data_IF_589353590630
#
_entry.id   IF_589353590630
#
_cell.length_a   1.000
_cell.length_b   1.000
_cell.length_c   1.000
_cell.angle_alpha   90.00
_cell.angle_beta   90.00
_cell.angle_gamma   90.00
#
_symmetry.space_group_name_H-M   'P 1'
#
loop_
_entity.id
_entity.type
_entity.pdbx_description
1 polymer ?
#
# COMPACT_ATOMS: atom_id res chain seq x y z
N UNK A 1 11.88 -23.80 -14.35
CA UNK A 1 10.69 -23.42 -14.80
C UNK A 1 10.11 -22.12 -14.10
N UNK A 2 10.98 -21.46 -13.00
CA UNK A 2 9.66 -20.30 -12.39
C UNK A 2 9.86 -18.87 -13.13
N UNK A 3 10.82 -18.73 -14.03
CA UNK A 3 11.21 -17.39 -14.62
C UNK A 3 9.82 -17.08 -15.58
N UNK A 4 8.94 -17.97 -16.02
CA UNK A 4 7.71 -17.33 -16.82
C UNK A 4 6.61 -16.47 -16.45
N UNK A 5 6.90 -17.08 -15.32
CA UNK A 5 5.76 -16.06 -14.47
C UNK A 5 5.77 -14.66 -14.02
N UNK A 6 7.26 -14.18 -14.00
CA UNK A 6 7.90 -13.36 -13.93
C UNK A 6 7.98 -12.04 -14.83
N UNK A 7 8.27 -12.74 -15.89
CA UNK A 7 7.72 -11.76 -17.41
C UNK A 7 6.60 -11.51 -17.54
N UNK A 8 4.92 -12.76 -17.22
CA UNK A 8 3.95 -12.73 -17.59
C UNK A 8 2.87 -11.55 -16.82
N UNK A 9 3.84 -11.41 -15.76
CA UNK A 9 3.48 -10.48 -14.17
C UNK A 9 3.15 -8.80 -15.21
N UNK A 10 5.07 -8.40 -15.66
CA UNK A 10 4.46 -6.85 -16.09
C UNK A 10 4.38 -6.74 -17.14
N UNK A 11 4.40 -7.74 -18.77
CA UNK A 11 3.07 -7.28 -19.62
C UNK A 11 1.54 -7.45 -19.33
N UNK A 12 1.07 -8.16 -18.46
CA UNK A 12 -0.50 -8.00 -17.86
C UNK A 12 -0.31 -6.62 -17.76
N UNK A 13 0.53 -6.15 -16.23
CA UNK A 13 0.40 -4.99 -16.00
C UNK A 13 0.26 -3.73 -17.06
N UNK A 14 1.26 -4.15 -18.10
CA UNK A 14 1.04 -3.10 -19.11
C UNK A 14 -0.40 -3.02 -20.33
N UNK A 15 -0.45 -4.10 -20.53
CA UNK A 15 -1.98 -5.09 -21.28
C UNK A 15 -3.22 -3.84 -20.57
N UNK A 16 -3.11 -3.89 -19.05
CA UNK A 16 -4.63 -3.86 -18.23
C UNK A 16 -4.70 -2.48 -18.16
N UNK A 17 -3.22 -1.67 -18.12
CA UNK A 17 -2.89 0.07 -17.82
C UNK A 17 -3.16 0.68 -19.47
N UNK A 18 -3.85 -0.04 -20.33
CA UNK A 18 -4.01 -0.11 -21.58
C UNK A 18 -5.58 0.08 -22.42
N UNK A 19 -6.15 -0.37 -20.95
CA UNK A 19 -7.86 -0.36 -20.67
C UNK A 19 -8.21 0.19 -20.04
N UNK A 20 -7.69 1.74 -19.42
CA UNK A 20 -8.18 2.93 -18.82
C UNK A 20 -9.23 2.46 -17.63
N UNK A 21 -9.15 1.37 -16.78
CA UNK A 21 -9.22 1.20 -15.34
C UNK A 21 -8.36 0.58 -15.10
N UNK A 22 -7.76 1.35 -13.85
CA UNK A 22 -6.37 1.17 -13.23
C UNK A 22 -6.79 0.11 -12.13
N UNK A 23 -6.77 -1.47 -12.34
CA UNK A 23 -6.85 -2.04 -11.34
C UNK A 23 -5.43 -2.26 -10.43
N UNK A 24 -4.64 -1.89 -10.41
CA UNK A 24 -3.73 -1.26 -9.64
C UNK A 24 -3.79 -0.32 -8.50
N UNK A 25 -4.76 0.95 -9.00
CA UNK A 25 -5.16 1.48 -8.30
C UNK A 25 -6.17 0.75 -7.27
N UNK A 26 -7.02 0.32 -8.18
CA UNK A 26 -8.22 -0.11 -6.93
C UNK A 26 -7.45 -1.14 -6.20
N UNK A 27 -6.83 -2.33 -6.41
CA UNK A 27 -6.13 -3.05 -5.34
C UNK A 27 -5.05 -2.13 -4.48
N UNK A 28 -4.47 -0.77 -4.83
CA UNK A 28 -3.55 0.09 -4.01
C UNK A 28 -4.11 0.80 -3.39
N UNK A 29 -5.94 0.99 -3.29
CA UNK A 29 -6.89 1.80 -2.65
C UNK A 29 -7.21 0.31 -1.46
N UNK A 30 -7.41 -1.24 -1.88
CA UNK A 30 -7.79 -1.84 -0.89
C UNK A 30 -6.75 -2.13 0.11
N UNK A 31 -5.59 -2.07 -0.44
CA UNK A 31 -4.69 -2.38 0.28
C UNK A 31 -3.71 -1.26 1.51
N UNK A 32 -3.89 0.14 1.09
CA UNK A 32 -4.25 1.44 1.65
C UNK A 32 -5.30 0.79 3.18
N UNK A 33 -6.63 0.68 2.77
CA UNK A 33 -7.81 0.64 3.91
C UNK A 33 -6.93 -0.28 4.56
N UNK A 34 -6.62 -1.21 4.43
CA UNK A 34 -6.22 -2.84 5.12
C UNK A 34 -5.35 -1.79 6.22
N UNK A 35 -4.02 -1.59 5.44
CA UNK A 35 -3.28 -1.35 6.45
C UNK A 35 -2.83 0.00 7.54
N UNK A 36 -4.14 0.78 6.88
CA UNK A 36 -4.19 1.69 7.65
C UNK A 36 -4.85 1.16 9.10
N UNK A 37 -5.86 0.04 8.90
CA UNK A 37 -7.00 -0.56 9.89
C UNK A 37 -5.64 -1.40 10.59
N UNK A 38 -4.93 -2.39 10.23
CA UNK A 38 -3.75 -2.90 10.78
C UNK A 38 -2.79 -2.07 11.62
N UNK A 39 -2.52 -0.87 11.31
CA UNK A 39 -1.39 0.14 12.07
C UNK A 39 -2.49 0.47 13.09
N UNK A 40 -3.63 0.84 12.71
CA UNK A 40 -4.56 1.32 14.12
C UNK A 40 -4.17 0.38 15.27
N UNK A 41 -4.64 -0.75 14.90
CA UNK A 41 -4.10 -1.96 15.70
C UNK A 41 -3.22 -2.73 16.63
N UNK A 42 -2.21 -1.64 16.17
CA UNK A 42 -0.68 -2.13 16.63
C UNK A 42 0.41 -3.19 16.26
N UNK A 43 -0.58 -4.14 14.93
CA UNK A 43 0.28 -5.04 14.79
C UNK A 43 1.98 -4.92 13.90
N UNK A 44 2.00 -5.69 13.93
CA UNK A 44 4.17 -5.71 13.72
C UNK A 44 4.14 -5.56 12.20
N UNK A 45 4.88 -4.89 11.79
CA UNK A 45 4.91 -4.05 10.29
C UNK A 45 5.40 -4.85 9.30
N UNK A 46 5.97 -5.81 9.75
CA UNK A 46 6.37 -7.35 8.99
C UNK A 46 4.78 -8.05 8.59
N UNK A 47 4.39 -8.66 9.78
CA UNK A 47 2.93 -9.25 9.41
C UNK A 47 2.04 -8.54 8.67
N UNK A 48 2.33 -7.14 8.68
CA UNK A 48 1.47 -6.15 7.15
C UNK A 48 1.81 -6.63 6.43
N UNK A 49 2.82 -6.38 6.01
CA UNK A 49 3.60 -6.48 5.06
C UNK A 49 3.61 -7.80 4.06
N UNK A 50 3.35 -8.91 5.20
CA UNK A 50 2.60 -10.23 4.37
C UNK A 50 1.95 -10.44 4.26
N UNK A 51 0.55 -10.10 5.10
CA UNK A 51 -1.10 -10.09 4.85
C UNK A 51 -1.30 -9.49 3.47
N UNK A 52 -0.35 -8.43 3.38
CA UNK A 52 -0.73 -7.36 1.98
C UNK A 52 -0.51 -7.80 0.90
N UNK A 53 0.76 -8.86 0.78
CA UNK A 53 1.66 -9.37 -0.22
C UNK A 53 2.73 -8.88 -0.65
N UNK A 54 3.21 -8.24 0.04
CA UNK A 54 4.90 -8.07 -0.22
C UNK A 54 5.73 -8.81 0.46
N UNK A 55 6.77 -8.55 -0.34
CA UNK A 55 7.94 -10.03 -0.21
C UNK A 55 8.79 -9.57 0.94
N UNK A 56 8.60 -8.11 1.00
CA UNK A 56 9.38 -7.82 2.38
C UNK A 56 8.48 -6.36 2.98
N UNK A 57 9.44 -6.08 4.54
CA UNK A 57 8.34 -4.83 4.55
C UNK A 57 9.02 -3.59 4.12
N UNK A 58 10.08 -3.82 3.77
CA UNK A 58 10.71 -2.50 2.81
C UNK A 58 10.24 -1.67 1.61
N UNK A 59 9.31 -3.20 1.24
CA UNK A 59 8.63 -2.60 0.28
C UNK A 59 7.38 -1.94 0.69
N UNK A 60 6.32 -3.10 1.22
CA UNK A 60 5.28 -2.27 2.22
C UNK A 60 5.03 -0.65 2.56
N UNK A 61 6.83 -0.59 3.22
CA UNK A 61 6.79 0.71 3.76
C UNK A 61 7.17 2.10 2.68
N UNK A 62 7.54 1.56 1.40
CA UNK A 62 7.87 2.60 0.44
C UNK A 62 6.81 2.51 -0.46
N UNK A 63 5.68 1.48 -0.37
CA UNK A 63 4.21 1.92 -0.87
C UNK A 63 3.33 2.51 -0.11
N UNK A 64 3.08 2.30 1.31
CA UNK A 64 2.64 2.78 2.10
C UNK A 64 2.63 4.49 2.26
N UNK A 65 4.09 4.95 2.59
CA UNK A 65 4.63 6.23 2.41
C UNK A 65 4.17 7.09 0.58
N UNK A 66 3.94 6.32 -0.57
CA UNK A 66 3.51 6.61 -1.55
C UNK A 66 2.12 7.43 -1.01
N UNK A 67 1.00 6.21 -0.83
CA UNK A 67 -0.12 6.16 -0.54
C UNK A 67 -0.68 7.58 0.48
N UNK A 68 0.22 7.37 1.96
CA UNK A 68 -0.17 8.50 2.90
C UNK A 68 0.93 9.20 3.26
N UNK A 69 1.80 9.86 2.09
CA UNK A 69 2.46 10.66 2.62
C UNK A 69 4.06 10.61 3.33
N UNK A 70 3.60 9.44 4.28
CA UNK A 70 4.21 9.32 5.72
C UNK A 70 5.29 7.85 5.93
N UNK A 71 5.57 7.46 6.54
CA UNK A 71 6.11 6.19 6.98
C UNK A 71 4.60 5.78 7.67
N UNK A 72 4.68 4.30 7.71
CA UNK A 72 4.27 3.44 8.45
C UNK A 72 4.19 3.86 10.00
N UNK A 73 5.31 4.31 10.77
CA UNK A 73 6.03 4.16 12.31
C UNK A 73 5.33 5.48 12.36
N UNK A 74 5.91 6.96 11.32
CA UNK A 74 5.01 7.95 11.94
C UNK A 74 4.16 8.05 12.18
N UNK A 75 3.10 7.63 11.01
CA UNK A 75 1.74 7.36 11.03
C UNK A 75 1.47 6.58 12.41
N UNK A 76 1.83 5.37 13.00
CA UNK A 76 1.31 4.85 14.66
C UNK A 76 2.01 5.88 15.59
N UNK A 77 2.74 6.58 15.33
CA UNK A 77 3.34 7.80 16.36
C UNK A 77 1.82 8.59 16.68
N UNK A 78 1.56 9.03 15.31
CA UNK A 78 0.68 10.43 15.56
C UNK A 78 -1.01 9.84 15.85
N UNK A 79 -1.14 8.16 15.96
CA UNK A 79 -2.55 7.93 16.20
C UNK A 79 -2.29 7.63 17.94
N UNK A 80 -0.85 7.47 18.18
CA UNK A 80 -1.23 7.82 19.68
C UNK A 80 -0.66 8.81 20.61
N UNK A 81 -0.54 10.33 19.93
CA UNK A 81 -0.50 11.24 20.16
C UNK A 81 -1.47 12.24 20.20
N UNK A 82 -2.36 12.18 19.22
CA UNK A 82 -3.56 12.89 18.42
C UNK A 82 -4.86 11.93 18.59
N UNK A 83 -5.41 12.03 20.31
CA UNK A 83 -7.33 12.22 20.71
C UNK A 83 -7.82 12.52 19.62
N UNK A 84 -7.71 13.48 18.72
CA UNK A 84 -8.47 14.88 18.01
C UNK A 84 -8.12 14.50 16.73
N UNK A 85 -8.79 14.66 15.87
CA UNK A 85 -8.92 15.38 14.43
C UNK A 85 -7.88 14.99 13.45
N UNK A 86 -8.66 14.93 12.35
CA UNK A 86 -8.55 15.07 10.76
C UNK A 86 -6.89 14.41 10.13
N UNK A 87 -7.54 13.22 8.90
CA UNK A 87 -7.18 12.34 8.64
C UNK A 87 -6.55 13.49 7.26
N UNK A 88 -4.83 13.57 7.03
CA UNK A 88 -4.46 13.99 5.49
C UNK A 88 -4.21 12.83 4.61
N UNK A 89 -5.00 13.18 3.58
CA UNK A 89 -4.05 12.87 2.34
C UNK A 89 -5.01 11.92 1.67
N UNK A 90 -6.23 12.39 0.83
CA UNK A 90 -6.50 11.82 -0.10
C UNK A 90 -5.06 11.88 -0.95
N UNK A 91 -5.09 10.54 -1.59
CA UNK A 91 -3.67 10.31 -2.45
C UNK A 91 -4.33 11.06 -3.58
N UNK A 92 -2.96 11.99 -4.47
CA UNK A 92 -3.45 12.21 -5.94
C UNK A 92 -3.84 11.14 -6.71
N UNK A 93 -4.77 11.04 -7.63
CA UNK A 93 -5.35 10.46 -8.30
C UNK A 93 -3.65 10.64 -9.41
N UNK A 94 -3.06 9.96 -9.96
CA UNK A 94 -2.38 9.95 -11.51
C UNK A 94 -2.87 9.81 -12.04
N UNK A 95 -2.51 11.24 -12.91
CA UNK A 95 -2.65 11.52 -14.78
C UNK A 95 -2.18 10.11 -15.28
#
# INVERSE_FOLDING_TARGET
TCEFLQQNERSLQRALAKQGINFQEMVDDLRRRMALEYICNDYNFLDIAMMLGYSEQSAFHRAFKRWTGMPPSKYRRSLNQDGGEKMPGEAPGQQ
#
